data_IF_705637516874
#
_entry.id   IF_705637516874
#
_cell.length_a   1.000
_cell.length_b   1.000
_cell.length_c   1.000
_cell.angle_alpha   90.00
_cell.angle_beta   90.00
_cell.angle_gamma   90.00
#
_symmetry.space_group_name_H-M   'P 1'
#
loop_
_entity.id
_entity.type
_entity.pdbx_description
1 polymer ?
#
# COMPACT_ATOMS: atom_id res chain seq x y z
N UNK A 1 3.35 8.47 -3.21
CA UNK A 1 2.37 7.86 -3.34
C UNK A 1 1.39 8.27 -2.23
N UNK A 2 0.78 8.96 -2.89
CA UNK A 2 -0.80 9.69 -1.62
C UNK A 2 -1.68 8.23 -1.28
N UNK A 3 -2.63 8.74 -0.20
CA UNK A 3 -3.85 8.12 -0.30
C UNK A 3 -5.03 7.54 -1.29
N UNK A 4 -5.32 8.38 -2.27
CA UNK A 4 -5.52 8.39 -3.37
C UNK A 4 -5.00 7.59 -4.17
N UNK A 5 -3.83 7.85 -4.80
CA UNK A 5 -3.06 6.83 -5.22
C UNK A 5 -2.91 5.30 -5.22
N UNK A 6 -2.79 5.00 -3.71
CA UNK A 6 -2.81 3.90 -3.35
C UNK A 6 -4.70 3.17 -3.59
N UNK A 7 -5.53 3.91 -3.40
CA UNK A 7 -6.83 3.65 -3.37
C UNK A 7 -6.93 3.12 -5.12
N UNK A 8 -6.36 3.89 -6.10
CA UNK A 8 -6.66 3.66 -7.65
C UNK A 8 -5.47 2.66 -7.87
N UNK A 9 -4.63 1.97 -7.22
CA UNK A 9 -3.97 1.41 -7.20
C UNK A 9 -4.56 -0.58 -6.59
N UNK A 10 -5.06 0.12 -5.48
CA UNK A 10 -6.16 -1.48 -5.52
C UNK A 10 -7.65 -1.37 -6.01
N UNK A 11 -8.01 -0.40 -6.46
CA UNK A 11 -9.38 -0.65 -7.86
C UNK A 11 -8.71 -1.29 -8.90
N UNK A 12 -7.51 -0.53 -9.21
CA UNK A 12 -7.13 -1.95 -10.58
C UNK A 12 -6.64 -3.50 -9.72
N UNK A 13 -6.81 -3.53 -8.80
CA UNK A 13 -6.05 -4.93 -8.56
C UNK A 13 -7.35 -5.74 -8.28
N UNK A 14 -8.27 -4.75 -7.64
CA UNK A 14 -9.39 -5.28 -7.32
C UNK A 14 -10.68 -5.64 -8.81
N UNK A 15 -10.77 -4.90 -9.57
CA UNK A 15 -11.33 -4.88 -10.86
C UNK A 15 -12.07 -4.21 -11.11
N UNK A 16 -12.79 -2.89 -9.88
CA UNK A 16 -13.49 -2.25 -9.29
C UNK A 16 -13.80 -0.97 -9.00
N UNK A 17 -14.50 -0.51 -8.55
CA UNK A 17 -14.37 1.25 -7.56
C UNK A 17 -13.97 0.62 -6.34
N UNK A 18 -13.80 1.39 -5.28
CA UNK A 18 -13.69 1.35 -3.97
C UNK A 18 -14.44 1.95 -3.32
N UNK A 19 -15.58 2.04 -2.81
CA UNK A 19 -16.41 3.34 -2.24
C UNK A 19 -15.45 3.97 -0.94
N UNK A 20 -15.38 5.57 -1.03
CA UNK A 20 -14.17 6.00 0.26
C UNK A 20 -15.27 7.54 0.30
N UNK A 21 -15.14 8.15 1.83
CA UNK A 21 -15.43 9.29 2.06
C UNK A 21 -14.47 9.88 2.09
N UNK A 22 -14.09 11.16 2.26
CA UNK A 22 -13.03 12.54 2.70
C UNK A 22 -13.30 12.69 3.98
N UNK A 23 -12.74 12.49 5.30
CA UNK A 23 -13.02 12.96 6.52
C UNK A 23 -11.86 13.66 7.04
N UNK A 24 -12.23 14.13 8.12
CA UNK A 24 -10.87 14.95 8.93
C UNK A 24 -9.88 14.02 9.08
N UNK A 25 -8.73 15.14 9.35
CA UNK A 25 -7.68 14.80 9.57
C UNK A 25 -7.49 13.86 10.97
N UNK A 26 -6.80 12.75 10.45
CA UNK A 26 -6.41 11.74 12.06
C UNK A 26 -5.61 13.09 13.00
N UNK A 27 -5.83 13.11 14.26
CA UNK A 27 -4.78 13.48 14.97
C UNK A 27 -3.51 13.14 14.91
N UNK A 28 -2.40 13.58 15.17
CA UNK A 28 -0.82 12.92 14.84
C UNK A 28 -0.44 12.59 13.29
N UNK A 29 -1.37 12.67 12.72
CA UNK A 29 -0.67 12.70 11.23
C UNK A 29 -0.17 13.33 10.49
N UNK A 30 1.73 13.32 9.87
CA UNK A 30 1.72 14.39 9.39
C UNK A 30 1.56 14.68 7.89
N UNK A 31 1.64 15.69 7.10
CA UNK A 31 1.27 15.87 5.87
C UNK A 31 1.97 14.53 4.74
N UNK A 32 3.08 14.40 4.90
CA UNK A 32 3.54 13.55 4.24
C UNK A 32 5.26 13.35 5.09
N UNK A 33 5.77 12.36 4.41
CA UNK A 33 7.08 11.88 4.47
C UNK A 33 8.18 10.70 3.63
N UNK A 34 8.72 10.31 3.69
CA UNK A 34 9.64 8.92 2.83
C UNK A 34 11.25 8.74 3.22
N UNK A 35 11.41 7.86 2.78
CA UNK A 35 13.17 7.39 2.94
C UNK A 35 13.65 7.83 2.24
N UNK A 36 14.93 8.37 2.30
CA UNK A 36 16.32 7.84 1.58
C UNK A 36 17.01 6.81 1.89
N UNK A 37 17.22 5.62 1.16
CA UNK A 37 17.54 4.39 1.12
C UNK A 37 18.53 4.34 0.72
N UNK A 38 19.37 5.18 0.13
CA UNK A 38 20.90 5.20 -0.33
C UNK A 38 21.62 4.56 0.62
N UNK A 39 21.83 4.46 1.79
CA UNK A 39 22.66 3.55 2.87
C UNK A 39 22.54 2.42 2.68
N UNK A 40 21.27 2.07 2.44
CA UNK A 40 20.88 0.93 2.45
C UNK A 40 21.56 -0.41 1.26
N UNK A 41 21.22 1.03 0.04
CA UNK A 41 21.74 0.33 -1.16
C UNK A 41 23.67 0.08 -1.09
N UNK A 42 23.91 1.05 -0.19
CA UNK A 42 25.76 1.34 -0.73
C UNK A 42 26.24 0.44 0.35
N UNK A 43 25.92 0.32 1.62
CA UNK A 43 26.41 -0.64 2.64
C UNK A 43 26.11 -2.42 2.70
N UNK A 44 24.26 -2.63 2.31
CA UNK A 44 24.13 -3.78 2.05
C UNK A 44 23.83 -4.74 0.45
N UNK A 45 24.03 -3.09 -0.46
CA UNK A 45 23.57 -3.96 -1.58
C UNK A 45 21.92 -4.12 -1.93
N UNK A 46 21.23 -3.50 -1.03
CA UNK A 46 19.65 -3.98 -1.21
C UNK A 46 19.44 -2.89 -1.49
N UNK A 47 17.57 -3.62 -2.12
CA UNK A 47 16.74 -2.14 -2.67
C UNK A 47 15.84 -2.85 -2.80
N UNK A 48 14.60 -2.28 -3.26
CA UNK A 48 12.84 -3.03 -2.62
C UNK A 48 13.11 -2.83 -4.59
N UNK A 49 12.59 -3.86 -4.62
CA UNK A 49 11.99 -4.12 -6.14
C UNK A 49 11.00 -4.28 -6.57
N UNK A 50 9.56 -4.45 -5.40
CA UNK A 50 7.92 -4.41 -5.62
C UNK A 50 7.54 -3.17 -5.78
N UNK A 51 6.93 -2.37 -6.94
CA UNK A 51 5.69 -1.56 -7.12
C UNK A 51 4.75 -1.66 -6.81
N UNK A 52 4.29 -0.64 -6.46
CA UNK A 52 2.70 -0.12 -5.39
C UNK A 52 1.86 -1.18 -6.02
N UNK A 53 1.72 -1.34 -7.60
CA UNK A 53 0.65 -1.81 -8.12
C UNK A 53 0.74 -3.60 -7.68
N UNK A 54 1.83 -4.15 -7.20
CA UNK A 54 1.86 -5.39 -7.26
C UNK A 54 1.68 -5.53 -5.72
N UNK A 55 2.11 -4.72 -4.58
CA UNK A 55 1.77 -4.64 -3.16
C UNK A 55 0.42 -4.53 -2.87
N UNK A 56 -0.50 -4.14 -3.97
CA UNK A 56 -1.92 -4.10 -3.75
C UNK A 56 -2.79 -5.12 -4.51
N UNK A 57 -2.32 -5.62 -5.36
CA UNK A 57 -2.39 -7.18 -5.98
C UNK A 57 -1.94 -8.42 -5.29
N UNK A 58 -1.14 -8.33 -4.55
CA UNK A 58 -0.67 -9.48 -3.54
C UNK A 58 -1.58 -9.23 -2.28
N UNK A 59 -1.70 -8.25 -2.07
CA UNK A 59 -3.02 -8.02 -0.78
C UNK A 59 -4.23 -7.79 -1.21
N UNK A 60 -4.95 -8.47 -2.04
CA UNK A 60 -5.92 -8.54 -2.48
C UNK A 60 -5.79 -9.50 -2.72
N UNK A 61 -5.14 -10.05 -3.25
CA UNK A 61 -4.63 -11.74 -3.50
C UNK A 61 -5.05 -12.89 -2.47
N UNK A 62 -4.24 -12.46 -1.43
CA UNK A 62 -4.99 -12.76 0.26
C UNK A 62 -5.97 -12.48 0.71
N UNK A 63 -6.34 -11.10 0.73
CA UNK A 63 -7.45 -10.95 1.15
C UNK A 63 -8.96 -11.38 0.93
N UNK A 64 -8.68 -12.33 -0.70
CA UNK A 64 -10.00 -12.50 -1.73
C UNK A 64 -9.87 -13.84 -0.96
N UNK A 65 -9.10 -14.33 -0.71
CA UNK A 65 -8.60 -16.09 -0.58
C UNK A 65 -8.92 -16.53 1.18
N UNK A 66 -8.51 -15.39 2.18
CA UNK A 66 -9.14 -15.25 3.56
C UNK A 66 -9.63 -14.03 4.11
N UNK A 67 -10.60 -13.68 3.49
CA UNK A 67 -11.81 -13.19 3.90
C UNK A 67 -11.95 -12.59 5.30
N UNK A 68 -11.58 -13.99 6.37
CA UNK A 68 -11.75 -13.38 8.04
C UNK A 68 -10.21 -13.65 8.30
N UNK A 69 -9.04 -13.57 7.41
CA UNK A 69 -8.06 -14.31 8.47
C UNK A 69 -7.70 -15.27 8.07
N UNK A 70 -6.80 -15.44 9.04
CA UNK A 70 -6.38 -17.19 9.31
C UNK A 70 -7.56 -17.81 10.65
N UNK A 71 -7.77 -18.78 10.55
CA UNK A 71 -8.80 -19.62 10.94
C UNK A 71 -7.65 -19.79 12.64
N UNK A 72 -8.75 -19.44 14.07
CA UNK A 72 -7.91 -20.30 15.03
C UNK A 72 -8.32 -21.45 15.60
#
# INVERSE_FOLDING_TARGET
TSVLEVLHSFEKAVGKPIPYEITTRRAGDLPAFWADATSALADLSWSTTKPIDEMCEDHWRWQKNNPNGYNN
#
